data_IF_521166154026
#
_entry.id   IF_521166154026
#
_cell.length_a   1.000
_cell.length_b   1.000
_cell.length_c   1.000
_cell.angle_alpha   90.00
_cell.angle_beta   90.00
_cell.angle_gamma   90.00
#
_symmetry.space_group_name_H-M   'P 1'
#
loop_
_entity.id
_entity.type
_entity.pdbx_description
1 polymer ?
#
# COMPACT_ATOMS: atom_id res chain seq x y z
N UNK A 1 -1.96 -12.68 -40.61
CA UNK A 1 -2.26 -13.37 -39.71
C UNK A 1 -1.79 -13.22 -38.27
N UNK A 2 -2.62 -12.71 -37.76
CA UNK A 2 -2.15 -11.22 -36.97
C UNK A 2 -2.73 -11.75 -34.83
N UNK A 3 -3.43 -12.47 -35.27
CA UNK A 3 -4.24 -13.14 -34.21
C UNK A 3 -3.24 -13.71 -33.13
N UNK A 4 -2.02 -14.38 -33.46
CA UNK A 4 -1.29 -15.18 -32.63
C UNK A 4 0.06 -14.36 -31.90
N UNK A 5 0.27 -12.89 -32.26
CA UNK A 5 0.78 -12.21 -31.30
C UNK A 5 -0.04 -12.01 -30.43
N UNK A 6 -1.05 -11.66 -30.12
CA UNK A 6 -1.88 -11.19 -28.98
C UNK A 6 -2.62 -12.42 -28.59
N UNK A 7 -2.83 -13.59 -29.04
CA UNK A 7 -2.49 -14.80 -27.99
C UNK A 7 -1.21 -14.96 -27.35
N UNK A 8 -0.51 -14.98 -28.03
CA UNK A 8 0.98 -14.71 -27.03
C UNK A 8 1.47 -14.06 -25.44
N UNK A 9 0.81 -12.88 -25.71
CA UNK A 9 0.73 -12.32 -25.03
C UNK A 9 -0.35 -12.46 -24.19
N UNK A 10 -1.22 -12.96 -24.13
CA UNK A 10 -2.49 -13.62 -22.94
C UNK A 10 -1.72 -15.01 -22.84
N UNK A 11 -1.01 -15.60 -23.74
CA UNK A 11 -0.77 -17.10 -23.08
C UNK A 11 0.21 -16.89 -21.76
N UNK A 12 0.96 -16.19 -21.83
CA UNK A 12 1.53 -15.52 -20.39
C UNK A 12 0.55 -15.48 -19.16
N UNK A 13 -0.29 -14.23 -19.21
CA UNK A 13 -0.94 -14.28 -18.28
C UNK A 13 -2.15 -15.10 -18.08
N UNK A 14 -2.64 -16.02 -18.69
CA UNK A 14 -3.04 -16.94 -18.45
C UNK A 14 -2.26 -18.37 -17.91
N UNK A 15 -1.25 -18.47 -18.12
CA UNK A 15 -0.42 -19.40 -17.27
C UNK A 15 0.24 -19.15 -16.20
N UNK A 16 0.36 -17.64 -15.93
CA UNK A 16 -0.16 -17.10 -14.40
C UNK A 16 -1.07 -17.65 -13.88
N UNK A 17 -2.52 -17.02 -14.41
CA UNK A 17 -3.18 -17.28 -13.75
C UNK A 17 -3.60 -18.87 -13.24
N UNK A 18 -3.51 -19.52 -14.21
CA UNK A 18 -3.17 -20.79 -14.39
C UNK A 18 -2.49 -21.22 -12.51
N UNK A 19 -1.28 -20.62 -12.98
CA UNK A 19 0.05 -21.58 -11.92
C UNK A 19 -0.51 -21.02 -10.45
N UNK A 20 -1.40 -19.60 -10.37
CA UNK A 20 -1.56 -19.05 -9.36
C UNK A 20 -2.27 -19.64 -8.88
N UNK A 21 -3.91 -19.83 -9.65
CA UNK A 21 -4.84 -21.03 -9.47
C UNK A 21 -4.35 -22.14 -8.78
N UNK A 22 -3.17 -22.69 -9.44
CA UNK A 22 -3.11 -23.96 -8.66
C UNK A 22 -2.43 -23.94 -7.28
N UNK A 23 -1.54 -23.69 -7.62
CA UNK A 23 -0.81 -22.66 -6.03
C UNK A 23 -1.69 -22.39 -4.79
N UNK A 24 -2.95 -21.65 -5.21
CA UNK A 24 -3.48 -21.12 -3.74
C UNK A 24 -4.30 -22.53 -3.86
N UNK A 25 -4.91 -23.46 -4.36
CA UNK A 25 -5.48 -24.73 -4.79
C UNK A 25 -4.81 -25.99 -3.69
N UNK A 26 -3.47 -25.52 -3.92
CA UNK A 26 -2.40 -26.84 -3.37
C UNK A 26 -2.39 -25.84 -1.77
N UNK A 27 -2.24 -25.19 -1.59
CA UNK A 27 -1.91 -24.44 -0.76
C UNK A 27 -3.28 -24.56 0.63
N UNK A 28 -4.43 -24.28 -0.05
CA UNK A 28 -5.57 -25.03 0.87
C UNK A 28 -5.91 -26.03 1.41
N UNK A 29 -5.39 -27.11 0.23
CA UNK A 29 -5.34 -28.62 0.19
C UNK A 29 -4.35 -28.87 1.52
N UNK A 30 -2.85 -28.33 1.25
CA UNK A 30 -1.61 -28.97 1.68
C UNK A 30 -2.16 -28.55 3.70
N UNK A 31 -2.70 -27.44 4.01
CA UNK A 31 -3.04 -26.55 4.88
C UNK A 31 -4.24 -26.05 5.50
N UNK A 32 -5.43 -27.55 5.61
CA UNK A 32 -6.71 -27.80 5.73
C UNK A 32 -6.48 -26.37 7.06
N UNK A 33 -5.76 -26.21 7.81
CA UNK A 33 -5.83 -24.61 8.66
C UNK A 33 -5.80 -23.76 8.34
N UNK A 34 -5.61 -23.54 6.69
CA UNK A 34 -5.34 -22.06 6.12
C UNK A 34 -6.69 -21.95 6.34
N UNK A 35 -7.81 -22.47 5.63
CA UNK A 35 -9.44 -22.13 5.87
C UNK A 35 -9.71 -21.64 7.20
N UNK A 36 -9.01 -22.54 8.02
CA UNK A 36 -9.32 -21.65 9.80
C UNK A 36 -8.73 -20.38 10.30
N UNK A 37 -7.46 -20.58 9.80
CA UNK A 37 -6.55 -18.87 9.62
C UNK A 37 -8.00 -17.89 9.08
N UNK A 38 -7.71 -17.97 7.81
CA UNK A 38 -8.95 -17.29 7.09
C UNK A 38 -10.45 -17.33 7.60
N UNK A 39 -10.96 -17.75 8.43
CA UNK A 39 -12.14 -17.73 9.01
C UNK A 39 -11.84 -17.32 9.98
N UNK A 40 -10.23 -17.27 11.28
CA UNK A 40 -10.02 -16.49 11.80
C UNK A 40 -9.74 -14.59 11.53
N UNK A 41 -9.16 -14.59 10.55
CA UNK A 41 -8.71 -13.25 9.97
C UNK A 41 -10.27 -12.69 9.36
N UNK A 42 -11.62 -13.53 8.75
CA UNK A 42 -12.29 -12.82 8.21
C UNK A 42 -12.50 -11.97 8.61
N UNK A 43 -12.83 -11.47 9.98
CA UNK A 43 -13.46 -10.19 10.42
C UNK A 43 -12.49 -9.16 10.26
N UNK A 44 -11.53 -9.38 10.41
CA UNK A 44 -10.16 -8.37 9.92
C UNK A 44 -10.20 -7.76 9.10
N UNK A 45 -9.78 -8.87 8.14
CA UNK A 45 -10.31 -8.61 6.42
C UNK A 45 -11.07 -8.31 6.26
N UNK A 46 -12.26 -8.55 6.37
CA UNK A 46 -13.80 -7.48 6.55
C UNK A 46 -14.08 -6.12 6.56
N UNK A 47 -13.29 -6.04 7.93
CA UNK A 47 -13.41 -4.77 8.58
C UNK A 47 -11.68 -3.71 7.41
N UNK A 48 -11.28 -4.34 6.96
CA UNK A 48 -10.24 -3.75 6.23
C UNK A 48 -10.71 -3.43 4.77
N UNK A 49 -11.55 -4.47 4.29
CA UNK A 49 -12.08 -4.04 3.06
C UNK A 49 -13.42 -3.21 3.53
N UNK A 50 -14.48 -3.08 4.37
CA UNK A 50 -15.27 -2.34 3.94
C UNK A 50 -15.07 -0.92 4.86
N UNK A 51 -13.79 -0.34 5.40
CA UNK A 51 -12.86 0.86 5.49
C UNK A 51 -12.13 1.16 4.81
N UNK A 52 -11.65 -0.15 3.44
CA UNK A 52 -10.81 0.41 2.15
C UNK A 52 -12.33 1.02 0.93
N UNK A 53 -13.50 0.40 0.84
CA UNK A 53 -14.37 0.58 0.23
C UNK A 53 -15.08 1.94 0.71
N UNK A 54 -15.66 2.34 2.34
CA UNK A 54 -15.66 3.38 3.19
C UNK A 54 -14.26 4.65 1.89
N UNK A 55 -13.64 4.34 2.73
CA UNK A 55 -12.65 5.40 1.94
C UNK A 55 -12.77 5.52 0.17
N UNK A 56 -12.53 5.05 -0.36
CA UNK A 56 -12.83 4.98 -1.79
C UNK A 56 -14.54 5.51 -2.24
N UNK A 57 -15.34 4.92 -1.36
CA UNK A 57 -16.83 6.23 -1.67
C UNK A 57 -16.83 7.29 -1.13
N UNK A 58 -16.08 7.96 0.02
CA UNK A 58 -16.43 8.83 0.64
C UNK A 58 -14.89 9.66 -0.16
N UNK A 59 -13.81 9.06 0.51
CA UNK A 59 -12.43 9.59 0.16
C UNK A 59 -12.22 10.07 -0.98
N UNK A 60 -12.45 9.34 -1.91
CA UNK A 60 -12.24 9.47 -3.33
C UNK A 60 -10.97 8.88 -3.90
N UNK A 61 -10.71 8.28 -5.04
CA UNK A 61 -9.19 7.75 -5.17
C UNK A 61 -8.49 8.52 -5.45
N UNK A 62 -8.69 10.12 -5.49
CA UNK A 62 -7.28 11.18 -5.79
C UNK A 62 -6.96 11.62 -4.69
N UNK A 63 -7.93 10.70 -2.99
CA UNK A 63 -6.72 11.03 -1.86
C UNK A 63 -5.80 10.29 -1.60
N UNK A 64 -5.76 9.12 -2.22
CA UNK A 64 -5.04 7.56 -2.25
C UNK A 64 -3.89 8.39 -3.46
N UNK A 65 -4.00 8.67 -3.99
CA UNK A 65 -2.58 9.37 -5.38
C UNK A 65 -2.30 10.50 -5.07
N UNK A 66 -2.22 10.59 -3.20
CA UNK A 66 -1.84 11.81 -2.60
C UNK A 66 -0.11 11.20 -2.63
N UNK A 67 0.57 10.67 -3.40
CA UNK A 67 1.60 11.45 -3.68
C UNK A 67 2.04 12.59 -3.59
N UNK A 68 1.41 13.51 -4.15
CA UNK A 68 1.11 15.17 -3.66
C UNK A 68 1.29 15.71 -2.59
N UNK A 69 0.56 14.91 -1.23
CA UNK A 69 0.90 15.64 0.46
C UNK A 69 2.00 14.52 1.00
N UNK A 70 2.74 13.42 0.38
CA UNK A 70 4.01 13.10 1.21
C UNK A 70 5.28 14.03 1.04
N UNK A 71 5.31 14.88 -0.22
CA UNK A 71 6.44 16.09 -0.75
C UNK A 71 6.39 16.78 0.38
N UNK A 72 4.87 17.54 0.41
CA UNK A 72 4.63 18.73 1.06
C UNK A 72 4.70 18.58 3.18
N UNK A 73 3.94 17.38 2.85
CA UNK A 73 3.88 16.64 5.02
C UNK A 73 5.60 16.66 4.91
N UNK A 74 6.12 15.85 4.21
CA UNK A 74 8.09 15.91 4.43
C UNK A 74 8.22 17.30 4.66
N UNK A 75 7.65 18.01 3.96
CA UNK A 75 8.59 19.47 4.08
C UNK A 75 8.47 20.45 5.09
N UNK A 76 7.19 19.75 5.72
CA UNK A 76 6.47 20.32 6.77
C UNK A 76 7.56 19.97 8.20
N UNK A 77 7.88 18.87 8.37
CA UNK A 77 8.98 18.47 9.31
C UNK A 77 9.89 18.28 9.24
N UNK A 78 10.65 18.59 7.68
CA UNK A 78 11.72 19.05 7.46
C UNK A 78 12.04 20.29 8.27
N UNK A 79 10.95 21.33 7.83
CA UNK A 79 11.06 22.73 8.62
C UNK A 79 11.06 22.82 9.93
N UNK A 80 10.27 21.44 10.80
CA UNK A 80 10.21 21.71 12.34
C UNK A 80 11.42 21.56 12.60
N UNK A 81 12.47 20.78 11.87
CA UNK A 81 13.88 20.01 12.04
C UNK A 81 14.81 21.05 11.82
N UNK A 82 14.53 21.56 10.73
CA UNK A 82 15.46 22.47 10.23
C UNK A 82 15.32 24.00 11.30
N UNK A 83 14.14 24.27 11.37
CA UNK A 83 14.11 25.59 12.24
C UNK A 83 14.17 25.53 14.05
N UNK A 84 14.32 24.28 14.49
CA UNK A 84 14.54 24.33 15.87
C UNK A 84 16.51 24.25 15.85
N UNK A 85 17.27 23.69 14.62
CA UNK A 85 18.29 24.09 14.55
C UNK A 85 18.66 25.48 15.15
N UNK A 86 18.46 26.09 13.52
CA UNK A 86 18.48 27.77 14.06
C UNK A 86 18.33 28.59 15.43
N UNK A 87 16.71 28.14 15.86
CA UNK A 87 16.60 28.43 16.94
C UNK A 87 17.62 27.64 18.25
N UNK A 88 18.38 27.10 18.21
CA UNK A 88 19.36 26.81 19.06
C UNK A 88 20.26 27.52 18.89
N UNK A 89 20.81 27.67 18.04
CA UNK A 89 21.90 28.62 17.39
C UNK A 89 21.58 29.91 17.83
N UNK A 90 20.88 30.66 17.46
CA UNK A 90 20.28 31.86 17.69
C UNK A 90 20.81 32.09 19.87
N UNK A 91 19.60 30.89 20.23
CA UNK A 91 20.20 31.21 21.65
C UNK A 91 21.26 31.10 22.24
N UNK A 92 21.80 30.18 21.49
CA UNK A 92 23.90 30.26 22.01
C UNK A 92 23.98 31.34 21.99
N UNK A 93 24.04 31.92 20.81
CA UNK A 93 24.80 33.40 19.91
C UNK A 93 24.01 34.73 21.15
N UNK A 94 23.08 34.69 21.56
CA UNK A 94 22.50 35.61 22.17
C UNK A 94 23.17 35.44 23.75
N UNK A 95 23.22 34.29 24.40
CA UNK A 95 23.96 34.39 25.57
C UNK A 95 24.92 34.78 25.68
N UNK A 96 26.07 34.47 25.02
CA UNK A 96 27.60 34.85 24.49
C UNK A 96 28.03 36.59 24.15
N UNK A 97 26.72 37.19 24.53
CA UNK A 97 26.90 38.51 24.54
C UNK A 97 26.83 39.25 25.70
#
# INVERSE_FOLDING_TARGET
MDISEKLLQYRYHITIAIVVSLSFSLLLYAAPHFLAILAYFWPLFASTTVFLVAIIAFGGVSKLSTEDHGEKAGEGLLNYVAGRAEQTQEAQTLLNE
#
